data_IF_114104569993
#
_entry.id   IF_114104569993
#
_cell.length_a   1.000
_cell.length_b   1.000
_cell.length_c   1.000
_cell.angle_alpha   90.00
_cell.angle_beta   90.00
_cell.angle_gamma   90.00
#
_symmetry.space_group_name_H-M   'P 1'
#
loop_
_entity.id
_entity.type
_entity.pdbx_description
1 polymer ?
#
# COMPACT_ATOMS: atom_id res chain seq x y z
N UNK A 1 -35.64 19.22 -12.25
CA UNK A 1 -35.95 20.18 -13.87
C UNK A 1 -33.95 20.54 -13.77
N UNK A 2 -33.45 20.78 -12.85
CA UNK A 2 -32.16 22.13 -13.39
C UNK A 2 -31.26 20.56 -13.74
N UNK A 3 -31.47 19.87 -13.70
CA UNK A 3 -29.91 18.78 -13.76
C UNK A 3 -29.84 18.01 -15.08
N UNK A 4 -31.08 18.17 -15.49
CA UNK A 4 -31.39 17.46 -17.29
C UNK A 4 -30.94 18.53 -18.08
N UNK A 5 -30.49 19.99 -17.75
CA UNK A 5 -29.96 20.91 -18.77
C UNK A 5 -28.44 20.88 -18.49
N UNK A 6 -27.80 20.75 -17.74
CA UNK A 6 -26.42 20.24 -17.31
C UNK A 6 -26.12 18.87 -18.27
N UNK A 7 -26.59 18.14 -17.85
CA UNK A 7 -26.36 16.95 -18.97
C UNK A 7 -26.51 17.42 -20.60
N UNK A 8 -27.55 17.58 -20.81
CA UNK A 8 -27.22 18.37 -22.54
C UNK A 8 -26.35 19.23 -22.66
N UNK A 9 -26.54 20.02 -21.88
CA UNK A 9 -24.91 21.23 -22.39
C UNK A 9 -23.92 20.60 -22.72
N UNK A 10 -23.13 19.85 -21.49
CA UNK A 10 -22.34 18.85 -21.88
C UNK A 10 -21.85 18.02 -22.86
N UNK A 11 -23.68 17.19 -23.29
CA UNK A 11 -23.47 16.43 -24.69
C UNK A 11 -23.51 17.63 -25.77
N UNK A 12 -24.33 18.59 -25.54
CA UNK A 12 -24.01 19.52 -26.90
C UNK A 12 -22.46 19.96 -27.08
N UNK A 13 -22.12 20.29 -26.32
CA UNK A 13 -20.42 21.00 -26.46
C UNK A 13 -19.12 20.39 -27.02
N UNK A 14 -19.58 18.75 -26.88
CA UNK A 14 -18.83 17.86 -27.45
C UNK A 14 -19.14 17.47 -28.91
N UNK A 15 -20.47 17.98 -29.26
CA UNK A 15 -20.91 17.78 -30.80
C UNK A 15 -20.48 18.95 -31.76
N UNK A 16 -20.11 19.71 -31.41
CA UNK A 16 -19.85 21.24 -31.83
C UNK A 16 -18.41 20.93 -32.98
N UNK A 17 -17.36 19.96 -32.39
CA UNK A 17 -16.30 19.53 -33.40
C UNK A 17 -15.67 18.86 -34.30
N UNK A 18 -17.11 18.06 -35.20
CA UNK A 18 -17.54 17.00 -35.52
C UNK A 18 -18.12 17.29 -36.93
N UNK A 19 -18.22 18.63 -37.45
CA UNK A 19 -18.75 18.49 -39.01
C UNK A 19 -17.36 18.23 -39.91
N UNK A 20 -17.47 17.19 -40.91
CA UNK A 20 -17.53 16.29 -41.95
C UNK A 20 -16.43 15.39 -41.97
N UNK A 21 -17.36 14.25 -42.09
CA UNK A 21 -17.49 12.71 -42.70
C UNK A 21 -18.83 12.55 -42.99
N UNK A 22 -18.84 10.95 -43.91
CA UNK A 22 -19.69 10.89 -44.94
C UNK A 22 -20.80 10.55 -44.53
N UNK A 23 -22.15 10.73 -45.53
CA UNK A 23 -23.39 10.52 -44.58
C UNK A 23 -24.09 9.15 -43.66
N UNK A 24 -23.07 7.97 -44.50
CA UNK A 24 -23.24 6.87 -43.80
C UNK A 24 -22.77 6.61 -42.49
N UNK A 25 -21.56 7.24 -41.95
CA UNK A 25 -21.04 6.93 -40.84
C UNK A 25 -22.12 7.84 -39.57
N UNK A 26 -22.83 9.48 -40.20
CA UNK A 26 -23.43 9.88 -39.12
C UNK A 26 -24.78 9.50 -38.44
N UNK A 27 -25.23 8.40 -39.47
CA UNK A 27 -26.71 7.80 -38.99
C UNK A 27 -26.27 6.42 -37.81
N UNK A 28 -24.94 5.94 -37.75
CA UNK A 28 -24.70 4.44 -36.87
C UNK A 28 -24.37 5.51 -35.53
N UNK A 29 -23.35 7.25 -36.00
CA UNK A 29 -23.00 7.55 -35.09
C UNK A 29 -24.08 8.87 -34.01
N UNK A 30 -25.56 8.52 -34.46
CA UNK A 30 -26.36 9.08 -33.75
C UNK A 30 -27.13 8.25 -32.90
N UNK A 31 -27.09 6.89 -33.58
CA UNK A 31 -27.92 5.50 -33.10
C UNK A 31 -27.10 5.23 -31.73
N UNK A 32 -25.45 5.29 -32.14
CA UNK A 32 -24.37 4.83 -30.89
C UNK A 32 -24.60 5.75 -29.90
N UNK A 33 -24.86 7.34 -29.92
CA UNK A 33 -24.82 8.21 -29.03
C UNK A 33 -26.45 8.12 -28.25
N UNK A 34 -27.60 7.68 -28.92
CA UNK A 34 -28.56 8.04 -28.19
C UNK A 34 -28.47 6.51 -27.60
N UNK A 35 -28.28 5.63 -27.67
CA UNK A 35 -28.04 3.87 -26.91
C UNK A 35 -27.03 5.07 -25.63
N UNK A 36 -26.08 5.29 -25.69
CA UNK A 36 -25.28 5.41 -24.69
C UNK A 36 -25.47 6.37 -23.52
N UNK A 37 -26.70 7.74 -24.22
CA UNK A 37 -27.64 8.84 -23.44
C UNK A 37 -28.11 7.75 -22.66
N UNK A 38 -28.85 6.81 -22.98
CA UNK A 38 -29.82 5.88 -22.57
C UNK A 38 -29.45 5.27 -21.08
N UNK A 39 -28.06 4.67 -21.58
CA UNK A 39 -26.95 3.91 -20.69
C UNK A 39 -27.16 4.37 -19.15
N UNK A 40 -26.72 5.80 -19.76
CA UNK A 40 -26.51 6.85 -18.58
C UNK A 40 -27.50 7.00 -17.58
N UNK A 41 -28.68 7.16 -18.02
CA UNK A 41 -29.82 7.48 -17.51
C UNK A 41 -30.27 5.93 -16.84
N UNK A 42 -29.63 5.06 -17.63
CA UNK A 42 -30.35 3.60 -16.89
C UNK A 42 -29.24 3.75 -15.31
N UNK A 43 -27.95 4.21 -15.45
CA UNK A 43 -27.11 3.78 -14.26
C UNK A 43 -27.38 4.79 -13.44
N UNK A 44 -27.73 5.94 -13.73
CA UNK A 44 -28.61 7.09 -12.37
C UNK A 44 -30.09 6.70 -11.86
N UNK A 45 -30.29 5.67 -12.41
CA UNK A 45 -31.35 4.74 -11.60
C UNK A 45 -30.69 3.62 -11.51
N UNK A 46 -29.44 3.23 -10.99
CA UNK A 46 -29.03 2.16 -10.93
C UNK A 46 -29.40 0.89 -11.72
N UNK A 47 -29.67 0.61 -12.39
CA UNK A 47 -30.30 0.33 -13.54
C UNK A 47 -28.78 -0.56 -14.37
N UNK A 48 -27.62 -1.10 -13.74
CA UNK A 48 -26.66 -1.48 -14.45
C UNK A 48 -26.50 -2.52 -15.26
N UNK A 49 -27.46 -3.32 -15.25
CA UNK A 49 -27.79 -4.48 -16.12
C UNK A 49 -28.13 -4.06 -17.52
N UNK A 50 -29.11 -3.24 -17.27
CA UNK A 50 -29.77 -2.99 -18.94
C UNK A 50 -28.37 -1.08 -19.15
N UNK A 51 -27.91 -0.62 -18.44
CA UNK A 51 -26.96 -0.11 -19.23
C UNK A 51 -26.39 -0.76 -19.66
N UNK A 52 -25.72 -1.79 -18.86
CA UNK A 52 -24.70 -2.75 -20.14
C UNK A 52 -24.86 -2.71 -21.19
N UNK A 53 -26.23 -3.37 -21.24
CA UNK A 53 -26.73 -3.96 -22.88
C UNK A 53 -26.79 -2.64 -23.66
N UNK A 54 -27.43 -1.59 -23.11
CA UNK A 54 -27.54 -0.15 -24.18
C UNK A 54 -26.07 0.04 -24.71
N UNK A 55 -25.08 0.12 -23.27
CA UNK A 55 -23.47 0.09 -24.03
C UNK A 55 -22.98 -1.05 -24.76
N UNK A 56 -23.31 -2.16 -24.52
CA UNK A 56 -22.80 -2.88 -25.69
C UNK A 56 -23.27 -3.24 -27.36
N UNK A 57 -24.48 -2.39 -26.96
CA UNK A 57 -25.65 -2.12 -28.59
C UNK A 57 -25.12 -1.00 -29.10
N UNK A 58 -24.87 0.30 -28.08
CA UNK A 58 -23.81 1.52 -28.80
C UNK A 58 -22.40 1.15 -29.14
N UNK A 59 -21.96 -0.03 -29.03
CA UNK A 59 -20.44 -0.47 -29.20
C UNK A 59 -20.54 -1.39 -30.34
N UNK A 60 -21.50 -2.38 -30.44
CA UNK A 60 -22.01 -2.83 -31.75
C UNK A 60 -22.26 -1.98 -32.99
N UNK A 61 -22.86 -0.86 -32.76
CA UNK A 61 -23.49 0.04 -33.64
C UNK A 61 -22.11 1.10 -34.09
N UNK A 62 -21.14 1.22 -33.43
CA UNK A 62 -20.07 2.17 -33.30
C UNK A 62 -18.90 1.77 -32.72
N UNK A 63 -18.20 0.48 -33.57
CA UNK A 63 -17.14 -0.18 -32.93
C UNK A 63 -16.12 1.18 -32.20
N UNK A 64 -15.91 2.04 -32.59
CA UNK A 64 -15.22 3.62 -32.34
C UNK A 64 -15.21 4.40 -31.00
N UNK A 65 -16.80 3.82 -30.53
CA UNK A 65 -17.01 4.51 -29.40
C UNK A 65 -16.47 4.69 -28.12
N UNK A 66 -15.77 5.30 -27.95
CA UNK A 66 -14.25 5.17 -26.52
C UNK A 66 -15.61 5.27 -25.79
N UNK A 67 -16.27 5.99 -25.17
CA UNK A 67 -16.96 6.88 -24.15
C UNK A 67 -17.95 5.40 -23.90
N UNK A 68 -18.34 5.01 -24.72
CA UNK A 68 -19.21 3.60 -24.08
C UNK A 68 -18.38 2.40 -23.79
N UNK A 69 -17.28 2.23 -24.12
CA UNK A 69 -16.12 1.28 -23.21
C UNK A 69 -15.90 1.97 -22.06
N UNK A 70 -15.63 3.34 -21.87
CA UNK A 70 -15.31 3.79 -20.57
C UNK A 70 -15.98 3.34 -19.61
N UNK A 71 -17.29 3.95 -19.83
CA UNK A 71 -18.84 3.94 -19.13
C UNK A 71 -19.25 2.17 -18.97
N UNK A 72 -18.86 1.14 -19.82
CA UNK A 72 -18.64 -0.16 -19.56
C UNK A 72 -17.73 -0.51 -18.08
N UNK A 73 -16.60 0.21 -18.61
CA UNK A 73 -15.33 0.13 -17.75
C UNK A 73 -15.83 0.69 -16.07
N UNK A 74 -16.15 1.56 -16.29
CA UNK A 74 -16.78 1.96 -15.07
C UNK A 74 -17.90 1.33 -14.54
N UNK A 75 -19.23 0.85 -14.77
CA UNK A 75 -20.60 0.24 -13.91
C UNK A 75 -19.78 -1.27 -13.65
N UNK A 76 -19.01 -2.24 -14.46
CA UNK A 76 -18.43 -3.43 -14.03
C UNK A 76 -17.17 -3.17 -12.83
N UNK A 77 -16.65 -1.81 -13.13
CA UNK A 77 -15.74 -1.84 -11.45
C UNK A 77 -16.77 -1.92 -10.35
N UNK A 78 -17.60 -0.70 -10.86
CA UNK A 78 -18.97 -0.44 -9.33
C UNK A 78 -19.53 -2.02 -9.29
N UNK A 79 -19.62 -2.65 -10.51
CA UNK A 79 -19.79 -4.12 -9.62
C UNK A 79 -18.83 -5.10 -9.41
N UNK A 80 -17.86 -4.73 -9.16
CA UNK A 80 -16.95 -5.86 -9.04
C UNK A 80 -16.24 -6.75 -9.83
N UNK A 81 -16.31 -6.50 -10.99
CA UNK A 81 -16.28 -7.52 -12.20
C UNK A 81 -15.52 -7.10 -12.83
N UNK A 82 -13.77 -6.96 -11.78
CA UNK A 82 -12.29 -6.10 -12.72
C UNK A 82 -11.76 -6.82 -13.69
N UNK A 83 -12.08 -7.99 -14.04
CA UNK A 83 -11.88 -8.34 -15.54
C UNK A 83 -12.34 -7.64 -17.04
N UNK A 84 -13.55 -8.28 -16.44
CA UNK A 84 -14.25 -7.17 -17.64
C UNK A 84 -14.11 -5.64 -17.68
N UNK A 85 -13.95 -4.88 -16.30
CA UNK A 85 -13.77 -3.10 -15.86
C UNK A 85 -12.33 -3.37 -17.17
N UNK A 86 -11.28 -4.11 -16.90
CA UNK A 86 -9.70 -4.00 -17.44
C UNK A 86 -10.25 -4.17 -18.79
N UNK A 87 -10.76 -5.00 -19.65
CA UNK A 87 -11.27 -5.27 -20.74
C UNK A 87 -11.86 -4.11 -21.12
N UNK A 88 -12.44 -3.84 -20.71
CA UNK A 88 -13.69 -2.34 -21.25
C UNK A 88 -12.70 -1.34 -21.43
N UNK A 89 -12.12 -1.06 -20.15
CA UNK A 89 -11.39 0.39 -20.27
C UNK A 89 -9.64 0.62 -21.12
N UNK A 90 -9.11 -1.02 -21.09
CA UNK A 90 -8.39 -1.50 -22.53
C UNK A 90 -8.84 -1.06 -23.59
N UNK A 91 -10.22 -1.31 -23.73
CA UNK A 91 -10.65 -1.21 -25.31
C UNK A 91 -10.51 0.59 -25.14
N UNK A 92 -11.29 1.38 -24.24
CA UNK A 92 -11.37 2.73 -24.17
C UNK A 92 -9.84 3.44 -24.56
N UNK A 93 -8.95 3.10 -23.73
CA UNK A 93 -7.73 3.53 -24.41
C UNK A 93 -6.78 3.23 -25.71
N UNK A 94 -7.43 2.05 -25.94
CA UNK A 94 -6.92 1.37 -27.86
C UNK A 94 -7.32 2.83 -28.58
N UNK A 95 -9.06 2.95 -28.34
CA UNK A 95 -9.89 4.09 -29.20
C UNK A 95 -9.81 4.94 -29.05
N UNK A 96 -9.16 5.86 -27.50
CA UNK A 96 -8.53 7.14 -27.15
C UNK A 96 -7.34 7.42 -26.17
N UNK A 97 -6.15 6.94 -27.05
CA UNK A 97 -5.28 7.25 -26.40
C UNK A 97 -4.63 8.51 -25.85
N UNK A 98 -5.46 9.21 -25.89
CA UNK A 98 -5.20 10.83 -24.93
C UNK A 98 -6.11 11.06 -23.66
N UNK A 99 -6.73 9.61 -23.27
CA UNK A 99 -8.03 9.84 -22.13
C UNK A 99 -6.98 9.00 -20.89
N UNK A 100 -6.63 10.45 -20.23
CA UNK A 100 -5.75 10.34 -18.54
C UNK A 100 -7.03 9.89 -17.42
N UNK A 101 -8.33 9.65 -18.21
CA UNK A 101 -9.07 9.04 -17.03
C UNK A 101 -9.36 7.64 -17.32
N UNK A 102 -9.24 7.30 -18.46
CA UNK A 102 -9.50 5.40 -18.71
C UNK A 102 -7.74 4.96 -18.43
N UNK A 103 -6.94 5.82 -18.81
CA UNK A 103 -5.96 5.16 -18.47
C UNK A 103 -4.77 5.42 -16.68
N UNK A 104 -5.95 5.98 -16.31
CA UNK A 104 -5.80 6.12 -14.76
C UNK A 104 -6.82 5.33 -14.00
N UNK A 105 -8.11 4.90 -14.88
CA UNK A 105 -8.84 4.20 -14.06
C UNK A 105 -8.47 2.42 -14.39
N UNK A 106 -7.67 2.21 -15.80
CA UNK A 106 -7.37 0.91 -16.26
C UNK A 106 -6.21 0.68 -15.13
N UNK A 107 -4.99 1.65 -14.65
CA UNK A 107 -4.26 1.23 -13.52
C UNK A 107 -5.05 1.17 -12.51
N UNK A 108 -5.91 1.63 -11.86
CA UNK A 108 -7.08 1.50 -10.14
C UNK A 108 -7.37 0.07 -10.51
N UNK A 109 -7.86 -0.25 -11.52
CA UNK A 109 -8.49 -1.62 -11.96
C UNK A 109 -7.51 -3.01 -11.53
N UNK A 110 -6.21 -2.78 -12.34
CA UNK A 110 -5.15 -3.69 -12.09
C UNK A 110 -4.32 -3.35 -11.28
N UNK A 111 -4.64 -2.54 -10.03
CA UNK A 111 -4.24 -2.63 -8.66
C UNK A 111 -4.86 -3.11 -8.01
N UNK A 112 -6.20 -3.02 -7.90
CA UNK A 112 -7.23 -4.14 -7.21
C UNK A 112 -7.03 -5.33 -7.70
N UNK A 113 -6.16 -5.45 -8.59
CA UNK A 113 -6.10 -7.06 -9.14
C UNK A 113 -5.23 -7.47 -8.46
N UNK A 114 -4.27 -6.65 -8.02
CA UNK A 114 -3.05 -6.83 -7.75
C UNK A 114 -1.84 -7.44 -9.13
N UNK A 115 -2.15 -6.77 -10.29
CA UNK A 115 -1.72 -6.84 -11.23
C UNK A 115 -0.66 -5.70 -11.54
N UNK A 116 0.34 -5.77 -10.79
CA UNK A 116 1.33 -4.38 -10.57
C UNK A 116 1.58 -4.18 -11.74
N UNK A 117 2.52 -4.64 -12.46
CA UNK A 117 2.84 -4.57 -13.60
C UNK A 117 2.29 -3.97 -14.38
N UNK A 118 1.03 -4.49 -14.81
CA UNK A 118 -0.51 -3.74 -15.87
C UNK A 118 -0.67 -2.46 -15.06
N UNK A 119 -0.65 -2.65 -13.88
CA UNK A 119 -1.04 -1.14 -13.27
C UNK A 119 0.08 0.03 -13.90
N UNK A 120 1.42 -0.20 -13.07
CA UNK A 120 2.49 0.26 -13.77
C UNK A 120 2.54 1.26 -14.84
N UNK A 121 2.30 -0.29 -16.30
CA UNK A 121 1.71 0.46 -17.83
C UNK A 121 0.75 1.87 -17.79
N UNK A 122 -0.22 1.16 -17.43
CA UNK A 122 -1.49 2.28 -17.19
C UNK A 122 -1.06 2.99 -16.57
N UNK A 123 -0.85 3.30 -15.30
CA UNK A 123 -0.25 4.83 -14.75
C UNK A 123 1.07 5.51 -15.20
N UNK A 124 1.93 4.67 -15.64
CA UNK A 124 2.82 5.64 -16.33
C UNK A 124 2.34 6.34 -17.51
N UNK A 125 1.34 5.86 -18.51
CA UNK A 125 0.75 6.25 -19.50
C UNK A 125 -0.14 7.61 -18.95
N UNK A 126 -0.83 7.40 -18.02
CA UNK A 126 -2.05 8.39 -17.15
C UNK A 126 -0.47 9.94 -16.99
N UNK A 127 0.13 9.72 -16.25
CA UNK A 127 1.78 10.77 -15.96
C UNK A 127 2.08 11.22 -16.96
N UNK A 128 2.30 10.34 -18.19
CA UNK A 128 2.35 11.32 -20.01
C UNK A 128 1.55 12.21 -19.90
N UNK A 129 0.49 11.49 -19.79
CA UNK A 129 -1.20 12.66 -19.99
C UNK A 129 -1.28 14.03 -19.24
N UNK A 130 -0.36 13.38 -18.17
CA UNK A 130 -1.01 14.87 -16.85
C UNK A 130 0.04 14.48 -15.78
N UNK A 131 1.28 15.16 -16.34
CA UNK A 131 2.80 14.89 -15.57
C UNK A 131 2.39 15.53 -14.41
N UNK A 132 1.72 16.57 -13.95
CA UNK A 132 1.23 17.05 -12.87
C UNK A 132 0.15 16.79 -12.09
N UNK A 133 -0.36 15.50 -12.02
CA UNK A 133 -1.26 14.83 -11.46
C UNK A 133 -0.67 14.13 -10.18
N UNK A 134 -0.55 14.54 -9.26
CA UNK A 134 -0.49 14.07 -7.73
C UNK A 134 -0.16 12.34 -7.51
N UNK A 135 -1.55 12.46 -7.62
CA UNK A 135 -2.19 10.83 -7.71
C UNK A 135 -2.04 9.39 -8.58
N UNK A 136 -1.52 9.96 -9.70
CA UNK A 136 -1.23 9.30 -10.93
C UNK A 136 0.40 8.71 -10.38
N UNK A 137 1.33 9.89 -10.14
CA UNK A 137 2.60 9.85 -9.76
C UNK A 137 3.01 9.06 -8.58
N UNK A 138 1.55 9.21 -7.68
CA UNK A 138 1.92 8.56 -5.76
C UNK A 138 1.73 7.07 -6.46
N UNK A 139 0.50 6.25 -7.01
CA UNK A 139 -0.23 5.38 -7.67
C UNK A 139 1.06 4.73 -8.34
N UNK A 140 2.06 5.35 -9.54
CA UNK A 140 2.54 4.56 -10.02
C UNK A 140 3.95 4.32 -9.44
N UNK A 141 4.05 5.37 -8.22
CA UNK A 141 5.22 5.05 -7.31
C UNK A 141 5.25 3.94 -6.46
N UNK A 142 3.57 3.91 -5.72
CA UNK A 142 3.01 2.69 -5.60
C UNK A 142 3.54 1.38 -5.60
N UNK A 143 2.86 0.98 -7.00
CA UNK A 143 2.74 -0.48 -7.98
C UNK A 143 4.32 -0.66 -8.10
N UNK A 144 5.36 0.26 -8.55
CA UNK A 144 7.04 0.35 -9.18
C UNK A 144 7.12 -0.63 -7.60
N UNK A 145 6.40 -0.05 -6.35
CA UNK A 145 7.60 -0.52 -5.12
C UNK A 145 6.99 -1.88 -4.91
N UNK A 146 5.57 -2.30 -5.23
CA UNK A 146 4.96 -3.57 -5.12
C UNK A 146 5.40 -4.38 -6.22
N UNK A 147 6.19 -4.04 -7.41
CA UNK A 147 7.27 -4.85 -8.20
C UNK A 147 8.32 -4.64 -7.90
N UNK A 148 9.05 -4.54 -6.96
CA UNK A 148 10.62 -4.19 -6.49
C UNK A 148 11.17 -3.47 -7.13
N UNK A 149 10.61 -2.51 -8.43
CA UNK A 149 11.99 -1.47 -8.25
C UNK A 149 11.64 -0.04 -8.08
N UNK A 150 12.10 -0.25 -7.15
CA UNK A 150 12.47 0.73 -6.13
C UNK A 150 13.26 2.20 -6.79
N UNK A 151 14.05 1.91 -7.66
CA UNK A 151 14.47 3.16 -8.31
C UNK A 151 13.94 4.37 -8.87
N UNK A 152 12.41 3.24 -9.66
CA UNK A 152 11.65 3.89 -10.49
C UNK A 152 10.46 4.83 -9.69
N UNK A 153 10.17 3.68 -8.23
CA UNK A 153 9.37 4.08 -7.62
C UNK A 153 9.77 5.67 -6.80
N UNK A 154 11.20 5.41 -6.07
CA UNK A 154 11.56 6.96 -6.12
C UNK A 154 11.22 8.22 -7.39
N UNK A 155 11.41 7.82 -8.20
CA UNK A 155 11.65 9.00 -9.49
C UNK A 155 10.43 9.44 -9.77
N UNK A 156 8.84 8.99 -9.42
CA UNK A 156 7.46 8.98 -9.32
C UNK A 156 7.07 9.28 -8.01
N UNK A 157 8.07 8.76 -6.90
CA UNK A 157 7.42 9.41 -5.33
C UNK A 157 7.93 11.02 -5.11
N UNK A 158 9.22 11.11 -5.89
CA UNK A 158 9.96 12.47 -6.22
C UNK A 158 9.10 13.74 -7.13
N UNK A 159 8.46 12.84 -7.86
CA UNK A 159 7.35 13.68 -9.03
C UNK A 159 6.53 13.90 -8.52
N UNK A 160 5.68 13.55 -7.67
CA UNK A 160 4.65 13.61 -6.79
C UNK A 160 4.93 14.57 -5.73
N UNK A 161 5.89 14.39 -5.03
CA UNK A 161 6.48 15.16 -3.74
C UNK A 161 6.95 16.91 -4.27
N UNK A 162 7.20 16.90 -5.43
CA UNK A 162 6.99 18.17 -6.31
C UNK A 162 5.59 19.00 -6.05
N UNK A 163 4.79 17.93 -6.45
CA UNK A 163 3.44 18.63 -6.52
C UNK A 163 2.75 18.76 -5.42
N UNK A 164 2.70 17.92 -4.61
CA UNK A 164 2.66 17.73 -3.08
C UNK A 164 3.63 17.49 -1.86
N UNK A 165 4.06 18.60 -0.93
CA UNK A 165 5.13 17.81 -0.62
C UNK A 165 4.56 17.63 0.86
N UNK A 166 3.44 17.98 0.85
CA UNK A 166 2.23 17.96 2.30
C UNK A 166 1.57 16.60 2.31
N UNK A 167 1.93 15.92 1.86
CA UNK A 167 0.98 14.01 1.60
C UNK A 167 1.65 12.83 2.78
N UNK A 168 0.90 13.11 3.75
CA UNK A 168 1.56 12.17 4.87
C UNK A 168 2.14 10.59 4.07
N UNK A 169 1.15 9.98 3.26
CA UNK A 169 1.17 8.95 2.49
C UNK A 169 2.47 9.25 1.55
N UNK A 170 2.94 9.90 1.09
CA UNK A 170 3.63 9.95 -0.05
C UNK A 170 5.22 9.89 0.62
N UNK A 171 4.84 10.66 2.17
CA UNK A 171 6.29 10.77 3.13
C UNK A 171 6.45 9.02 3.45
N UNK A 172 5.30 8.82 3.66
CA UNK A 172 5.24 6.93 4.72
C UNK A 172 6.04 5.90 3.23
N UNK A 173 5.81 6.18 2.19
CA UNK A 173 6.03 5.29 0.84
C UNK A 173 7.33 6.05 0.45
N UNK A 174 8.07 6.95 0.50
CA UNK A 174 9.28 6.79 0.38
C UNK A 174 10.38 6.14 1.31
N UNK A 175 9.58 6.26 2.52
CA UNK A 175 10.27 5.60 3.81
C UNK A 175 10.42 4.34 3.44
N UNK A 176 9.37 3.67 3.18
CA UNK A 176 9.29 2.46 2.63
C UNK A 176 10.14 1.90 1.61
N UNK A 177 10.17 2.57 0.39
CA UNK A 177 11.49 2.52 -0.76
C UNK A 177 12.77 2.90 0.10
N UNK A 178 12.97 3.50 0.88
CA UNK A 178 14.38 3.67 0.98
C UNK A 178 14.57 2.75 1.98
N UNK A 179 13.71 2.14 3.10
CA UNK A 179 14.15 1.27 4.06
C UNK A 179 14.43 -0.07 2.96
N UNK A 180 13.64 -0.36 2.05
CA UNK A 180 13.96 -1.82 1.37
C UNK A 180 14.86 -1.09 0.34
N UNK A 181 15.58 -0.59 0.06
CA UNK A 181 16.49 -0.21 -0.68
C UNK A 181 18.03 0.00 0.26
N UNK A 182 17.62 -0.45 1.65
CA UNK A 182 18.73 -0.11 2.91
C UNK A 182 19.53 1.59 3.20
N UNK A 183 18.66 2.23 2.68
CA UNK A 183 19.25 3.58 2.97
C UNK A 183 18.37 4.00 3.85
N UNK A 184 18.68 3.63 5.33
CA UNK A 184 18.09 4.00 6.58
C UNK A 184 18.05 5.49 6.65
N UNK A 185 18.52 6.33 6.37
CA UNK A 185 19.29 7.68 6.45
C UNK A 185 17.91 8.26 5.75
N UNK A 186 17.90 8.37 4.52
CA UNK A 186 16.75 8.38 3.73
C UNK A 186 15.05 7.67 4.61
N UNK A 187 15.24 6.67 4.32
CA UNK A 187 14.23 6.00 5.39
C UNK A 187 13.47 7.34 6.52
N UNK A 188 14.68 7.31 7.55
CA UNK A 188 14.24 8.26 8.75
C UNK A 188 13.96 9.51 8.52
N UNK A 189 14.65 10.15 7.32
CA UNK A 189 14.22 11.40 6.52
C UNK A 189 12.75 11.64 6.61
N UNK A 190 12.40 10.82 5.61
CA UNK A 190 10.80 10.88 5.12
C UNK A 190 9.85 9.88 5.71
N UNK A 191 10.08 9.37 6.97
CA UNK A 191 9.21 8.55 8.12
C UNK A 191 9.46 9.81 9.18
N UNK A 192 9.96 10.82 8.95
CA UNK A 192 10.10 11.93 10.36
C UNK A 192 9.24 13.10 9.36
N UNK A 193 9.16 13.17 8.24
CA UNK A 193 8.54 14.06 7.47
C UNK A 193 6.76 13.81 7.17
N UNK A 194 6.72 12.22 7.12
CA UNK A 194 5.35 11.86 7.28
C UNK A 194 5.06 12.20 9.04
N UNK A 195 5.04 12.21 9.69
CA UNK A 195 4.87 12.40 11.38
C UNK A 195 4.79 13.70 11.49
N UNK A 196 5.43 14.60 10.92
CA UNK A 196 4.80 15.99 10.75
C UNK A 196 3.56 16.28 10.38
N UNK A 197 3.06 15.55 9.77
CA UNK A 197 1.47 15.42 9.04
C UNK A 197 0.57 14.67 10.03
N UNK A 198 0.78 13.59 10.02
CA UNK A 198 -0.10 12.83 11.01
C UNK A 198 1.27 12.44 12.60
N UNK A 199 1.04 12.88 13.67
CA UNK A 199 1.91 12.54 14.50
C UNK A 199 1.66 11.77 15.54
N UNK A 200 0.11 11.24 14.54
CA UNK A 200 -0.44 9.81 15.93
C UNK A 200 -0.26 8.89 15.17
N UNK A 201 0.39 8.67 13.96
CA UNK A 201 0.27 7.68 13.45
C UNK A 201 1.04 6.32 13.77
N UNK A 202 0.84 5.02 14.55
CA UNK A 202 1.69 4.17 15.15
C UNK A 202 2.53 3.73 14.08
N UNK A 203 1.77 3.41 12.50
CA UNK A 203 2.78 2.65 11.73
C UNK A 203 3.96 3.00 11.33
N UNK A 204 3.60 4.48 11.13
CA UNK A 204 4.73 5.27 10.89
C UNK A 204 5.97 5.36 12.05
N UNK A 205 5.50 5.85 13.48
CA UNK A 205 6.27 5.43 14.36
C UNK A 205 7.00 4.00 14.57
N UNK A 206 6.41 2.87 14.38
CA UNK A 206 6.84 1.71 14.37
C UNK A 206 8.08 1.42 13.24
N UNK A 207 7.70 1.93 12.25
CA UNK A 207 9.04 2.27 10.81
C UNK A 207 9.80 3.02 11.04
N UNK A 208 9.38 4.13 11.69
CA UNK A 208 10.59 5.10 11.58
C UNK A 208 11.14 4.47 12.94
N UNK A 209 11.12 4.09 14.08
CA UNK A 209 12.09 3.36 15.26
C UNK A 209 12.61 2.33 14.93
N UNK A 210 12.08 1.34 13.87
CA UNK A 210 12.94 0.28 13.47
C UNK A 210 14.04 1.04 12.43
N UNK A 211 13.59 1.92 11.56
CA UNK A 211 14.78 2.92 11.28
C UNK A 211 16.01 3.28 11.96
N UNK A 212 15.15 3.73 13.05
CA UNK A 212 16.43 4.58 13.82
C UNK A 212 16.98 3.01 14.24
N UNK A 213 16.85 1.96 14.99
CA UNK A 213 17.73 0.85 15.08
C UNK A 213 18.63 0.30 14.14
N UNK A 214 17.85 0.67 12.51
CA UNK A 214 18.96 0.02 11.85
C UNK A 214 20.41 1.28 11.41
N UNK A 215 20.41 2.50 12.03
CA UNK A 215 21.20 3.18 12.05
C UNK A 215 22.26 3.62 13.82
N UNK A 216 21.39 2.44 14.27
CA UNK A 216 22.09 2.51 15.92
C UNK A 216 21.58 4.05 16.71
N UNK A 217 20.55 4.09 16.36
CA UNK A 217 20.01 4.62 17.54
C UNK A 217 18.80 4.14 18.21
N UNK A 218 19.16 4.12 19.25
CA UNK A 218 18.79 2.87 20.35
C UNK A 218 17.70 3.98 21.01
N UNK A 219 17.93 4.51 21.38
CA UNK A 219 16.94 6.08 22.33
C UNK A 219 15.97 6.54 21.85
N UNK A 220 15.78 6.81 20.80
CA UNK A 220 14.78 7.92 19.62
C UNK A 220 13.90 6.70 19.30
N UNK A 221 14.45 5.43 19.08
CA UNK A 221 13.27 4.56 19.05
C UNK A 221 12.84 3.76 20.05
N UNK A 222 13.46 3.69 21.17
CA UNK A 222 12.65 3.42 22.35
C UNK A 222 11.52 4.06 22.61
N UNK A 223 11.88 5.85 22.39
CA UNK A 223 10.85 6.52 22.73
C UNK A 223 9.90 6.34 21.48
N UNK A 224 9.87 6.42 20.45
CA UNK A 224 8.72 5.97 19.66
C UNK A 224 8.11 4.64 20.01
N UNK A 225 8.39 3.99 20.48
CA UNK A 225 7.88 2.12 20.13
C UNK A 225 7.39 2.72 21.64
N UNK A 226 7.79 3.57 22.86
CA UNK A 226 6.96 3.66 23.86
C UNK A 226 5.66 4.01 23.45
N UNK A 227 5.99 5.53 22.88
CA UNK A 227 4.25 6.53 22.03
C UNK A 227 3.37 5.42 21.64
N UNK A 228 3.84 4.70 20.85
CA UNK A 228 2.94 3.59 20.43
C UNK A 228 2.15 2.74 21.32
N UNK A 229 2.86 2.37 22.30
CA UNK A 229 2.32 1.46 23.20
C UNK A 229 1.28 2.38 23.97
N UNK A 230 1.69 3.80 24.28
CA UNK A 230 0.23 4.93 24.74
C UNK A 230 -0.96 4.73 23.98
N UNK A 231 -0.76 4.34 22.50
CA UNK A 231 -1.93 4.76 21.63
C UNK A 231 -2.32 3.60 21.47
N UNK A 232 -1.83 2.00 21.29
CA UNK A 232 -1.97 0.98 21.21
C UNK A 232 -1.57 0.03 22.58
N UNK A 233 -2.55 -0.19 23.49
CA UNK A 233 -1.81 -1.04 24.74
C UNK A 233 -1.45 -2.33 24.50
N UNK A 234 -2.41 -2.74 23.45
CA UNK A 234 -2.18 -4.33 22.88
C UNK A 234 -1.49 -4.64 21.65
N UNK A 235 0.22 -3.83 21.10
CA UNK A 235 0.59 -3.73 20.44
C UNK A 235 1.72 -4.77 21.19
N UNK A 236 2.33 -6.10 20.72
CA UNK A 236 3.20 -6.75 21.51
C UNK A 236 4.28 -6.72 20.88
N UNK A 237 4.38 -6.50 19.34
CA UNK A 237 5.56 -6.12 18.68
C UNK A 237 6.26 -4.68 19.16
N UNK A 238 5.34 -3.68 19.77
CA UNK A 238 6.02 -2.78 20.64
C UNK A 238 6.82 -2.95 21.33
N UNK A 239 6.12 -3.63 22.45
CA UNK A 239 7.04 -4.46 23.46
C UNK A 239 8.17 -4.90 23.50
N UNK A 240 8.12 -5.40 22.50
CA UNK A 240 9.24 -6.97 21.77
C UNK A 240 10.51 -5.79 21.76
N UNK A 241 10.05 -4.76 20.53
CA UNK A 241 11.07 -4.15 20.57
C UNK A 241 11.62 -2.93 21.53
N UNK A 242 10.59 -2.58 22.40
CA UNK A 242 10.76 -2.51 23.82
C UNK A 242 12.00 -2.75 24.64
N UNK A 243 11.65 -4.59 24.63
CA UNK A 243 12.35 -5.10 25.53
C UNK A 243 13.84 -5.14 24.58
N UNK A 244 14.00 -5.21 23.06
CA UNK A 244 15.31 -5.15 22.50
C UNK A 244 15.96 -4.23 22.82
N UNK A 245 15.26 -2.70 22.98
CA UNK A 245 16.42 -1.26 23.16
C UNK A 245 16.82 -1.38 24.19
N UNK A 246 15.84 -1.89 25.88
CA UNK A 246 16.47 -1.78 26.80
C UNK A 246 17.71 -2.81 26.86
N UNK A 247 17.75 -4.17 26.43
CA UNK A 247 18.91 -4.66 25.94
C UNK A 247 20.11 -4.41 25.75
N UNK A 248 19.88 -3.65 24.43
CA UNK A 248 20.60 -2.90 23.58
C UNK A 248 21.28 -1.69 24.62
N UNK A 249 20.83 -0.87 25.34
CA UNK A 249 21.08 0.11 26.66
C UNK A 249 21.56 -0.78 28.11
N UNK A 250 21.95 -1.96 27.45
CA UNK A 250 22.18 -2.84 28.91
C UNK A 250 21.37 -2.53 30.36
N UNK A 251 20.18 -2.29 30.26
CA UNK A 251 19.03 -2.17 31.28
C UNK A 251 18.23 -4.32 30.83
N UNK A 252 18.99 -4.64 31.62
CA UNK A 252 18.25 -6.31 31.49
C UNK A 252 17.33 -6.32 32.68
N UNK A 253 16.90 -5.70 32.96
CA UNK A 253 15.39 -5.63 33.96
C UNK A 253 14.53 -5.36 33.34
N UNK A 254 14.42 -4.05 32.66
CA UNK A 254 13.16 -3.74 31.71
C UNK A 254 13.39 -3.94 30.90
N UNK A 255 14.34 -4.82 29.84
CA UNK A 255 14.13 -5.67 29.23
C UNK A 255 13.23 -7.12 29.20
N UNK A 256 13.73 -7.58 30.66
CA UNK A 256 12.57 -8.65 30.68
C UNK A 256 11.30 -8.06 31.09
N UNK A 257 10.79 -7.07 31.36
CA UNK A 257 9.63 -6.90 32.08
C UNK A 257 8.71 -6.64 30.48
N UNK A 258 9.52 -5.68 29.78
CA UNK A 258 9.01 -5.77 28.50
C UNK A 258 8.51 -7.00 27.38
N UNK A 259 9.60 -7.78 27.40
CA UNK A 259 9.51 -8.87 26.84
C UNK A 259 8.33 -9.95 27.46
N UNK A 260 8.59 -10.03 28.78
CA UNK A 260 6.64 -10.25 29.33
C UNK A 260 5.91 -10.08 29.04
N UNK A 261 5.84 -8.80 28.63
CA UNK A 261 4.43 -7.72 28.70
C UNK A 261 4.29 -7.82 27.23
N UNK A 262 5.40 -8.55 26.01
CA UNK A 262 4.66 -8.78 24.51
C UNK A 262 4.03 -10.26 24.69
N UNK A 263 4.85 -11.30 25.53
CA UNK A 263 4.52 -12.70 25.33
C UNK A 263 3.31 -12.25 26.06
N UNK A 264 2.69 -12.05 27.36
CA UNK A 264 1.36 -12.29 27.71
C UNK A 264 0.09 -11.36 26.79
N UNK A 265 0.57 -10.39 25.92
CA UNK A 265 -0.27 -10.08 24.87
C UNK A 265 -0.14 -10.85 23.45
N UNK A 266 0.69 -11.51 23.42
CA UNK A 266 0.97 -12.42 22.41
C UNK A 266 1.40 -13.78 22.62
N UNK A 267 0.73 -14.59 23.11
CA UNK A 267 1.55 -15.93 22.90
C UNK A 267 2.82 -16.60 22.08
N UNK A 268 2.41 -16.65 20.74
CA UNK A 268 2.89 -16.88 20.00
C UNK A 268 4.20 -15.86 19.20
N UNK A 269 4.55 -15.10 20.12
CA UNK A 269 5.38 -13.95 19.84
C UNK A 269 7.21 -14.70 20.06
N UNK A 270 7.60 -15.63 19.22
CA UNK A 270 9.10 -16.23 18.89
C UNK A 270 9.77 -15.47 19.43
N UNK A 271 10.32 -14.31 18.53
CA UNK A 271 11.14 -13.32 19.20
C UNK A 271 11.00 -12.26 20.54
N UNK A 272 9.51 -12.51 20.93
CA UNK A 272 9.79 -11.81 22.33
C UNK A 272 9.97 -13.07 23.16
N UNK A 273 10.12 -14.46 23.01
CA UNK A 273 10.95 -15.73 23.90
C UNK A 273 12.51 -15.64 23.65
N UNK A 274 12.67 -15.37 22.73
CA UNK A 274 13.92 -15.47 22.40
C UNK A 274 14.75 -14.69 22.97
N UNK A 275 14.36 -13.20 22.71
CA UNK A 275 14.82 -12.34 23.66
C UNK A 275 14.81 -11.83 24.97
N UNK A 276 13.51 -12.32 25.72
CA UNK A 276 13.40 -12.76 27.16
C UNK A 276 14.64 -13.50 27.70
N UNK A 277 14.66 -15.13 26.51
CA UNK A 277 15.72 -15.89 27.56
C UNK A 277 17.31 -15.12 26.77
N UNK A 278 17.73 -14.46 26.28
CA UNK A 278 18.61 -13.51 26.19
C UNK A 278 18.88 -12.62 27.19
N UNK A 279 18.26 -11.76 27.45
CA UNK A 279 17.86 -10.90 28.84
C UNK A 279 18.00 -11.78 30.49
N UNK A 280 17.25 -13.17 29.97
CA UNK A 280 17.72 -13.86 31.42
C UNK A 280 18.72 -14.62 31.69
N UNK A 281 19.43 -14.90 29.99
CA UNK A 281 20.91 -15.69 30.28
C UNK A 281 21.96 -14.42 30.96
N UNK A 282 21.60 -13.26 30.35
CA UNK A 282 22.75 -11.73 30.32
C UNK A 282 22.60 -11.85 31.98
N UNK A 283 21.85 -11.59 32.46
CA UNK A 283 21.07 -11.97 34.07
C UNK A 283 21.99 -13.04 34.41
N UNK A 284 21.78 -14.25 34.74
CA UNK A 284 22.49 -14.76 34.93
C UNK A 284 23.53 -14.88 35.18
N UNK A 285 24.53 -14.48 34.29
CA UNK A 285 25.90 -14.59 34.03
C UNK A 285 26.45 -13.40 34.78
N UNK A 286 25.70 -11.90 34.98
CA UNK A 286 26.15 -11.16 35.78
C UNK A 286 26.26 -11.11 37.41
N UNK A 287 25.06 -12.26 37.45
CA UNK A 287 24.65 -12.89 38.94
C UNK A 287 24.94 -14.38 39.54
N UNK A 288 25.80 -14.95 38.14
CA UNK A 288 26.41 -16.36 38.31
C UNK A 288 24.70 -17.03 39.10
N UNK A 289 23.66 -17.44 37.95
CA UNK A 289 22.42 -17.81 38.51
C UNK A 289 22.33 -18.90 38.24
N UNK A 290 22.43 -19.89 38.34
CA UNK A 290 21.84 -21.66 37.82
C UNK A 290 20.55 -21.89 36.91
N UNK A 291 19.45 -20.71 38.21
CA UNK A 291 18.61 -21.17 37.86
C UNK A 291 17.83 -20.13 36.99
N UNK A 292 18.51 -19.03 36.69
CA UNK A 292 18.02 -17.82 36.00
C UNK A 292 18.81 -18.84 34.23
N UNK A 293 19.48 -19.63 34.48
CA UNK A 293 20.35 -19.66 32.85
C UNK A 293 19.56 -20.86 32.46
N UNK A 294 18.78 -21.91 33.23
CA UNK A 294 17.99 -22.95 33.17
C UNK A 294 16.75 -22.16 32.38
N UNK A 295 16.18 -21.21 33.52
CA UNK A 295 14.80 -20.83 32.91
C UNK A 295 15.55 -19.80 31.01
N UNK A 296 16.56 -19.71 31.21
CA UNK A 296 17.21 -18.86 29.51
C UNK A 296 16.68 -20.05 28.09
N UNK A 297 17.23 -21.04 29.09
CA UNK A 297 17.32 -22.32 27.97
C UNK A 297 15.86 -22.93 27.49
N UNK A 298 14.44 -22.98 28.45
CA UNK A 298 13.66 -23.05 28.55
C UNK A 298 12.69 -22.45 27.54
N UNK A 299 12.85 -20.86 27.58
CA UNK A 299 12.39 -19.64 27.27
C UNK A 299 13.13 -20.01 25.66
N UNK A 300 14.45 -20.26 25.26
CA UNK A 300 14.48 -20.65 23.82
C UNK A 300 14.28 -21.80 23.03
N UNK A 301 13.78 -22.53 24.22
CA UNK A 301 12.87 -23.82 23.30
C UNK A 301 11.35 -23.55 23.55
N UNK A 302 10.57 -22.53 23.90
CA UNK A 302 9.95 -22.17 23.63
C UNK A 302 9.71 -21.68 22.53
N UNK A 303 10.78 -20.83 21.97
CA UNK A 303 10.82 -20.08 21.00
C UNK A 303 10.88 -20.80 19.80
N UNK A 304 11.64 -21.86 19.61
CA UNK A 304 11.71 -22.92 18.77
C UNK A 304 10.03 -23.73 18.46
N UNK A 305 9.87 -23.53 19.86
CA UNK A 305 8.29 -24.56 19.83
C UNK A 305 7.27 -23.60 19.40
N UNK A 306 7.39 -22.25 18.93
CA UNK A 306 6.12 -21.41 18.79
C UNK A 306 6.46 -21.56 16.61
N UNK A 307 8.07 -21.46 16.64
CA UNK A 307 8.54 -20.98 14.95
C UNK A 307 9.42 -22.37 15.17
N UNK A 308 9.62 -23.23 14.63
CA UNK A 308 10.86 -24.33 14.27
C UNK A 308 11.63 -23.71 13.09
N UNK A 309 11.38 -22.67 12.12
CA UNK A 309 11.97 -22.55 11.54
C UNK A 309 12.52 -21.31 10.97
N UNK A 310 12.30 -20.25 12.03
CA UNK A 310 13.17 -19.28 12.79
C UNK A 310 14.44 -18.49 12.16
N UNK A 311 14.85 -17.70 11.66
CA UNK A 311 16.08 -16.87 11.51
C UNK A 311 17.27 -17.51 12.94
N UNK A 312 18.50 -17.89 12.25
CA UNK A 312 19.20 -18.45 13.15
C UNK A 312 18.90 -19.64 13.87
N UNK A 313 18.03 -20.36 13.40
CA UNK A 313 17.67 -21.61 14.11
C UNK A 313 18.85 -22.75 14.81
N UNK A 314 19.72 -22.95 14.05
CA UNK A 314 20.33 -23.52 14.35
C UNK A 314 21.87 -22.70 14.98
N UNK A 315 22.10 -21.59 15.19
CA UNK A 315 22.65 -21.23 16.21
C UNK A 315 22.25 -20.99 17.29
N UNK A 316 20.61 -21.16 17.67
CA UNK A 316 20.01 -21.08 19.02
C UNK A 316 19.83 -22.42 19.76
N UNK A 317 20.02 -23.49 18.38
CA UNK A 317 19.87 -25.08 18.78
C UNK A 317 21.30 -25.20 19.99
N UNK A 318 22.55 -24.68 19.10
CA UNK A 318 24.17 -24.50 19.49
C UNK A 318 24.04 -24.05 21.38
N UNK A 319 23.25 -22.93 21.12
CA UNK A 319 23.04 -22.14 22.45
C UNK A 319 22.30 -22.94 23.46
N UNK A 320 21.22 -23.52 23.33
CA UNK A 320 20.93 -24.72 24.38
C UNK A 320 21.71 -25.95 24.45
N UNK A 321 22.17 -26.07 23.53
CA UNK A 321 22.95 -27.36 23.77
C UNK A 321 24.38 -27.28 25.03
N UNK A 322 24.77 -26.03 24.51
CA UNK A 322 25.92 -25.33 25.55
C UNK A 322 25.47 -24.97 26.86
N UNK A 323 24.30 -24.73 26.76
CA UNK A 323 23.84 -24.22 28.46
C UNK A 323 22.85 -24.82 29.09
N UNK A 324 22.50 -26.08 28.57
CA UNK A 324 21.40 -27.51 28.55
C UNK A 324 22.62 -28.26 29.86
N UNK A 325 23.94 -28.33 29.94
CA UNK A 325 25.05 -29.17 30.32
C UNK A 325 24.75 -28.44 31.88
#
# INVERSE_FOLDING_TARGET
MSKRRDVQSVILATMVGLALLPVWGCANRQQAVALYVDAVELRELNNNDKAIDKLNQATKVDGRFSLAQSLLGEIYEQKQEYKKSAAAYGAATRLNPWSFRDYFSLGRVYQTMKEFTLAVKAYRRACELKPSNFEANLKTAQCLYEVNDYSQAIVYGKRAEKIDANAEELHQLLGNIYDSQKDYEQAVRSYKRALEMDSSNPGVMMSLAVAYLRTKRVEPAKELFTAVTQIQPANSSAYQYIGYCYLQLNDVNQAIDNYRQAIKINSYDWEAYRGLGVAYMTKANAENDAELKAQAVELWRQSLSVKPDQPRRDRLIKLIEKYSK
#
